data_IF_692130742908
#
_entry.id   IF_692130742908
#
_cell.length_a   1.000
_cell.length_b   1.000
_cell.length_c   1.000
_cell.angle_alpha   90.00
_cell.angle_beta   90.00
_cell.angle_gamma   90.00
#
_symmetry.space_group_name_H-M   'P 1'
#
loop_
_entity.id
_entity.type
_entity.pdbx_description
1 polymer ?
#
# COMPACT_ATOMS: atom_id res chain seq x y z
N UNK A 1 -21.60 -8.56 -3.04
CA UNK A 1 -19.94 -8.55 -3.21
C UNK A 1 -19.02 -7.30 -2.74
N UNK A 2 -18.28 -7.12 -1.51
CA UNK A 2 -17.29 -6.16 -0.91
C UNK A 2 -16.33 -5.91 -1.70
N UNK A 3 -17.09 -4.88 -2.81
CA UNK A 3 -16.39 -4.53 -3.70
C UNK A 3 -14.95 -3.87 -3.16
N UNK A 4 -14.31 -3.06 -2.14
CA UNK A 4 -13.00 -2.88 -1.58
C UNK A 4 -12.03 -3.93 -1.31
N UNK A 5 -12.69 -4.88 -0.47
CA UNK A 5 -12.05 -6.15 -0.69
C UNK A 5 -11.77 -6.64 -1.76
N UNK A 6 -12.24 -6.73 -3.11
CA UNK A 6 -11.91 -7.04 -4.14
C UNK A 6 -10.59 -6.04 -5.18
N UNK A 7 -10.78 -4.87 -4.72
CA UNK A 7 -10.01 -3.72 -5.14
C UNK A 7 -8.80 -4.00 -4.77
N UNK A 8 -8.89 -4.50 -2.69
CA UNK A 8 -7.75 -3.97 -2.17
C UNK A 8 -6.86 -5.22 -2.78
N UNK A 9 -7.73 -6.67 -3.38
CA UNK A 9 -6.77 -8.06 -2.94
C UNK A 9 -6.25 -7.91 -4.95
N UNK A 10 -6.76 -7.02 -5.57
CA UNK A 10 -6.45 -6.94 -7.04
C UNK A 10 -5.24 -5.70 -6.92
N UNK A 11 -4.88 -4.86 -6.11
CA UNK A 11 -3.82 -3.81 -6.05
C UNK A 11 -2.68 -4.93 -5.14
N UNK A 12 -3.25 -5.78 -4.29
CA UNK A 12 -1.84 -6.53 -4.21
C UNK A 12 -1.23 -7.75 -5.06
N UNK A 13 -2.22 -8.12 -5.63
CA UNK A 13 -1.41 -9.10 -6.51
C UNK A 13 -0.76 -8.43 -7.75
N UNK A 14 -0.67 -7.12 -8.14
CA UNK A 14 -0.41 -5.85 -8.45
C UNK A 14 0.89 -5.39 -8.87
N UNK A 15 1.35 -5.33 -7.24
CA UNK A 15 2.39 -4.66 -6.74
C UNK A 15 3.77 -5.38 -7.36
N UNK A 16 4.51 -4.71 -8.23
CA UNK A 16 5.46 -5.08 -8.24
C UNK A 16 7.02 -5.36 -7.34
N UNK A 17 7.61 -6.63 -7.94
CA UNK A 17 8.74 -6.53 -6.74
C UNK A 17 10.07 -6.36 -7.22
N UNK A 18 10.06 -6.06 -8.70
CA UNK A 18 11.36 -5.57 -9.10
C UNK A 18 11.68 -4.09 -9.62
N UNK A 19 12.77 -3.38 -9.03
CA UNK A 19 13.02 -2.24 -9.83
C UNK A 19 13.23 -1.62 -11.00
N UNK A 20 11.76 -1.27 -11.88
CA UNK A 20 12.13 -0.62 -12.87
C UNK A 20 11.04 0.63 -12.78
N UNK A 21 11.62 2.18 -14.13
CA UNK A 21 11.00 2.92 -14.07
C UNK A 21 8.99 2.65 -14.35
N UNK A 22 8.88 1.33 -15.03
CA UNK A 22 7.48 1.27 -15.39
C UNK A 22 6.47 0.72 -14.05
N UNK A 23 7.81 -0.11 -13.29
CA UNK A 23 7.21 -0.48 -11.87
C UNK A 23 7.36 0.28 -10.86
N UNK A 24 7.66 1.69 -11.05
CA UNK A 24 7.86 2.63 -10.25
C UNK A 24 6.87 3.32 -10.42
N UNK A 25 6.22 3.60 -11.43
CA UNK A 25 4.71 4.52 -11.81
C UNK A 25 4.02 3.28 -11.24
N UNK A 26 3.93 2.60 -11.64
CA UNK A 26 2.79 1.82 -11.31
C UNK A 26 2.81 1.25 -10.02
N UNK A 27 3.56 1.33 -8.94
CA UNK A 27 3.83 1.95 -7.76
C UNK A 27 3.23 2.83 -7.29
N UNK A 28 3.61 3.97 -7.71
CA UNK A 28 2.60 5.07 -7.83
C UNK A 28 1.19 5.32 -7.79
N UNK A 29 1.04 4.42 -8.70
CA UNK A 29 -0.88 3.93 -9.00
C UNK A 29 -1.36 3.20 -7.80
N UNK A 30 -0.74 2.57 -7.93
CA UNK A 30 -1.31 1.71 -6.79
C UNK A 30 -1.52 2.20 -5.34
N UNK A 31 -0.34 3.25 -4.55
CA UNK A 31 -0.07 3.98 -3.62
C UNK A 31 -1.50 4.92 -3.73
N UNK A 32 -1.81 5.34 -4.76
CA UNK A 32 -2.78 6.46 -5.18
C UNK A 32 -4.33 5.74 -4.97
N UNK A 33 -4.54 4.60 -5.37
CA UNK A 33 -5.67 3.72 -5.69
C UNK A 33 -6.12 3.41 -4.16
N UNK A 34 -4.84 2.67 -3.36
CA UNK A 34 -5.04 2.55 -2.24
C UNK A 34 -5.11 3.99 -1.11
N UNK A 35 -4.79 4.66 -1.60
CA UNK A 35 -5.12 5.88 -0.42
C UNK A 35 -6.41 5.98 -0.46
N UNK A 36 -7.08 5.80 -1.78
CA UNK A 36 -8.87 6.17 -1.99
C UNK A 36 -9.07 5.08 -1.61
N UNK A 37 -8.98 4.23 -1.28
CA UNK A 37 -9.72 2.81 -0.08
C UNK A 37 -9.42 2.98 0.79
N UNK A 38 -8.28 3.46 1.57
CA UNK A 38 -8.09 3.80 3.18
C UNK A 38 -9.17 5.20 3.07
N UNK A 39 -9.43 5.54 2.56
CA UNK A 39 -10.29 6.74 2.57
C UNK A 39 -11.73 6.54 2.94
N UNK A 40 -12.17 5.51 2.10
CA UNK A 40 -13.29 4.44 1.84
C UNK A 40 -13.81 3.67 2.84
N UNK A 41 -12.62 3.41 3.31
CA UNK A 41 -12.56 2.12 4.44
C UNK A 41 -12.95 3.06 5.61
N UNK A 42 -11.98 4.39 5.82
CA UNK A 42 -12.74 5.30 6.64
C UNK A 42 -13.67 5.42 7.58
N UNK A 43 -14.32 6.22 6.57
CA UNK A 43 -15.71 6.39 5.89
C UNK A 43 -17.18 5.52 6.42
N UNK A 44 -16.57 4.23 6.67
CA UNK A 44 -17.43 3.12 7.05
C UNK A 44 -17.85 3.24 8.15
N UNK A 45 -17.09 3.30 9.29
CA UNK A 45 -17.52 3.58 10.66
C UNK A 45 -16.44 4.00 11.57
N UNK A 46 -16.78 4.31 12.92
CA UNK A 46 -15.93 4.78 14.12
C UNK A 46 -14.73 4.25 14.36
N UNK A 47 -14.88 2.44 14.21
CA UNK A 47 -13.39 1.58 14.12
C UNK A 47 -12.76 1.90 12.88
N UNK A 48 -12.98 1.85 11.95
CA UNK A 48 -12.05 2.17 10.95
C UNK A 48 -11.74 3.87 11.04
N UNK A 49 -11.99 4.53 11.08
CA UNK A 49 -12.01 5.56 11.60
C UNK A 49 -10.33 6.08 12.65
N UNK A 50 -10.49 5.12 13.19
CA UNK A 50 -9.39 5.09 14.79
C UNK A 50 -8.23 4.40 14.15
N UNK A 51 -8.79 3.34 13.15
CA UNK A 51 -7.36 2.27 12.83
C UNK A 51 -7.07 3.05 11.07
N UNK A 52 -7.54 3.13 10.65
CA UNK A 52 -6.88 3.62 9.41
C UNK A 52 -5.82 4.59 9.35
N UNK A 53 -5.52 5.71 9.99
CA UNK A 53 -4.72 6.46 9.91
C UNK A 53 -3.25 6.14 10.19
N UNK A 54 -2.92 5.00 10.85
CA UNK A 54 -1.72 4.20 10.76
C UNK A 54 -1.33 3.59 9.36
N UNK A 55 -2.23 3.37 8.42
CA UNK A 55 -2.12 2.87 7.21
C UNK A 55 -1.62 4.12 5.91
N UNK A 56 -2.08 5.50 6.55
CA UNK A 56 -1.62 6.02 6.01
C UNK A 56 -0.30 6.68 6.10
N UNK A 57 -0.15 6.42 7.43
CA UNK A 57 1.67 6.86 7.86
C UNK A 57 2.81 5.97 7.12
N UNK A 58 1.94 4.24 7.27
CA UNK A 58 3.05 3.57 6.32
C UNK A 58 3.16 3.45 5.25
N UNK A 59 2.27 4.24 4.05
CA UNK A 59 1.77 4.81 2.85
C UNK A 59 2.92 5.64 2.46
N UNK A 60 2.82 6.58 3.57
CA UNK A 60 4.37 7.88 3.86
C UNK A 60 5.34 7.23 3.06
N UNK A 61 5.83 6.43 4.33
CA UNK A 61 7.23 5.75 4.43
C UNK A 61 7.33 4.86 3.49
N UNK A 62 6.65 4.35 2.54
CA UNK A 62 6.63 3.31 1.54
C UNK A 62 7.08 4.40 0.38
N UNK A 63 6.16 5.86 0.27
CA UNK A 63 6.76 6.54 -0.82
C UNK A 63 7.94 7.24 -0.78
N UNK A 64 8.53 7.50 1.03
CA UNK A 64 9.39 7.84 0.92
C UNK A 64 10.81 6.60 0.51
N UNK A 65 10.16 5.28 0.87
CA UNK A 65 11.74 4.30 0.42
C UNK A 65 11.56 4.43 -0.83
N UNK A 66 10.65 4.27 -1.41
CA UNK A 66 10.50 4.44 -3.42
C UNK A 66 11.21 5.02 -3.88
N UNK A 67 11.06 6.73 -3.17
CA UNK A 67 11.22 7.66 -3.50
C UNK A 67 12.81 7.29 -3.29
N UNK A 68 13.61 7.20 -2.47
CA UNK A 68 14.76 6.63 -2.08
C UNK A 68 15.80 5.66 -3.61
N UNK A 69 14.51 4.75 -3.73
CA UNK A 69 14.97 3.72 -4.99
C UNK A 69 15.37 3.99 -6.32
N UNK A 70 14.24 5.92 -6.31
CA UNK A 70 14.53 6.11 -7.36
C UNK A 70 16.60 7.05 -7.69
N UNK A 71 16.66 7.26 -6.38
CA UNK A 71 17.79 8.10 -6.31
C UNK A 71 18.63 8.08 -7.13
N UNK A 72 19.55 9.24 -7.87
CA UNK A 72 20.36 9.04 -8.80
C UNK A 72 21.70 8.46 -8.17
N UNK A 73 22.00 8.72 -7.25
CA UNK A 73 23.20 8.16 -6.53
C UNK A 73 23.27 6.81 -5.64
N UNK A 74 21.85 6.34 -5.43
CA UNK A 74 21.64 4.86 -4.94
C UNK A 74 22.54 4.29 -6.37
N UNK A 75 23.07 3.18 -5.92
CA UNK A 75 23.92 1.74 -6.58
C UNK A 75 22.32 1.14 -7.03
N UNK A 76 22.55 0.29 -8.29
CA UNK A 76 21.08 -0.53 -8.80
C UNK A 76 21.07 -1.75 -7.87
N UNK A 77 21.90 -2.19 -6.86
CA UNK A 77 21.53 -3.30 -6.34
C UNK A 77 20.54 -2.57 -4.92
N UNK A 78 21.38 -1.23 -4.62
CA UNK A 78 20.54 -0.83 -3.12
C UNK A 78 19.24 -0.04 -4.10
N UNK A 79 18.99 0.46 -4.90
CA UNK A 79 17.50 0.60 -5.76
C UNK A 79 16.52 -0.78 -5.86
N UNK A 80 16.82 -1.52 -6.34
CA UNK A 80 16.08 -2.92 -6.09
C UNK A 80 15.65 -3.18 -4.40
N UNK A 81 16.71 -3.24 -3.96
CA UNK A 81 16.73 -3.33 -1.92
C UNK A 81 15.91 -2.76 -1.74
N UNK A 82 15.52 -1.00 -1.77
CA UNK A 82 14.72 -0.14 -1.53
C UNK A 82 13.35 -0.49 -2.25
N UNK A 83 13.19 -1.04 -3.13
CA UNK A 83 11.85 -1.04 -4.07
C UNK A 83 11.27 -2.76 -3.55
N UNK A 84 11.92 -3.81 -3.34
CA UNK A 84 11.50 -4.67 -2.67
C UNK A 84 11.11 -4.66 -1.36
N UNK A 85 11.90 -3.78 -0.77
CA UNK A 85 11.55 -3.48 1.15
C UNK A 85 10.54 -2.08 0.71
N UNK A 86 9.87 -1.72 -0.04
CA UNK A 86 9.02 -0.82 -0.17
C UNK A 86 7.57 -1.31 -0.05
N UNK A 87 7.59 -2.55 -1.39
CA UNK A 87 6.72 -2.82 -2.13
C UNK A 87 6.18 -4.41 -1.34
N UNK A 88 7.69 -3.98 -0.59
CA UNK A 88 7.17 -5.57 0.55
C UNK A 88 6.25 -4.74 1.50
N UNK A 89 6.51 -3.46 2.05
CA UNK A 89 6.07 -3.04 2.97
C UNK A 89 4.63 -2.62 2.94
N UNK A 90 4.54 -2.08 1.68
CA UNK A 90 3.00 -1.95 1.01
C UNK A 90 2.45 -3.58 0.93
N UNK A 91 2.89 -4.30 0.48
CA UNK A 91 2.29 -5.64 0.59
C UNK A 91 1.95 -6.06 2.33
N UNK A 92 2.63 -5.82 2.95
CA UNK A 92 2.14 -6.11 4.58
C UNK A 92 0.70 -5.47 5.06
N UNK A 93 1.37 -4.15 5.07
CA UNK A 93 -0.15 -3.09 5.01
C UNK A 93 -1.21 -3.35 4.60
N UNK A 94 -0.93 -3.64 3.41
CA UNK A 94 -2.15 -3.96 2.47
C UNK A 94 -3.22 -4.98 3.25
N UNK A 95 -2.04 -6.47 3.25
CA UNK A 95 -2.56 -7.26 3.79
C UNK A 95 -3.33 -7.37 5.25
N UNK A 96 -2.11 -6.23 6.01
CA UNK A 96 -3.33 -5.95 7.46
C UNK A 96 -4.58 -5.32 7.14
N UNK A 97 -4.64 -4.52 6.05
CA UNK A 97 -5.94 -3.87 6.11
C UNK A 97 -7.02 -4.98 6.00
N UNK A 98 -6.74 -5.71 4.86
CA UNK A 98 -7.92 -6.65 3.98
C UNK A 98 -7.86 -7.46 5.79
N UNK A 99 -7.19 -8.19 6.53
CA UNK A 99 -7.26 -8.74 7.34
C UNK A 99 -8.43 -8.34 8.45
N UNK A 100 -8.26 -6.49 8.56
CA UNK A 100 -8.94 -5.84 9.78
C UNK A 100 -10.38 -6.09 8.85
N UNK A 101 -10.31 -5.62 7.55
CA UNK A 101 -11.84 -5.46 6.77
C UNK A 101 -12.55 -6.89 6.59
N UNK A 102 -11.73 -7.48 6.51
CA UNK A 102 -12.17 -9.47 6.04
C UNK A 102 -12.68 -10.14 7.14
N UNK A 103 -12.37 -9.92 7.96
CA UNK A 103 -12.39 -10.69 9.81
C UNK A 103 -13.92 -9.96 9.73
N UNK A 104 -14.61 -8.84 9.68
CA UNK A 104 -15.73 -8.98 8.57
C UNK A 104 -16.22 -7.91 10.11
N UNK A 105 -16.89 -6.90 9.20
CA UNK A 105 -18.47 -6.17 9.65
C UNK A 105 -17.87 -6.25 11.20
N UNK A 106 -16.67 -5.40 11.55
CA UNK A 106 -16.63 -4.88 13.26
C UNK A 106 -17.77 -3.63 13.27
N UNK A 107 -18.63 -4.39 13.76
CA UNK A 107 -19.83 -3.06 14.14
C UNK A 107 -19.59 -2.86 15.42
N UNK A 108 -19.53 -1.18 15.76
CA UNK A 108 -19.01 -0.89 17.12
C UNK A 108 -19.72 -1.52 18.12
#
# INVERSE_FOLDING_TARGET
>A
MNTTAISLQSLFNRIPRRHSLENVKEIYSILTEYEDLLITIEAVNSFYEKNIPIYFDELEDVKAIIKRSTDNKASKKMKDSLFDEGSGNLKDSMQKLMDIYGDGSQTA
#
